data_IF_340220333862
#
_entry.id   IF_340220333862
#
_cell.length_a   1.000
_cell.length_b   1.000
_cell.length_c   1.000
_cell.angle_alpha   90.00
_cell.angle_beta   90.00
_cell.angle_gamma   90.00
#
_symmetry.space_group_name_H-M   'P 1'
#
loop_
_entity.id
_entity.type
_entity.pdbx_description
1 polymer ?
#
# COMPACT_ATOMS: atom_id res chain seq x y z
N UNK A 1 -10.12 -21.94 -20.61
CA UNK A 1 -9.42 -20.84 -21.31
C UNK A 1 -9.43 -19.85 -19.36
N UNK A 2 -8.22 -20.17 -19.03
CA UNK A 2 -8.46 -19.10 -17.78
C UNK A 2 -8.37 -17.96 -18.26
N UNK A 3 -9.61 -17.32 -17.61
CA UNK A 3 -9.07 -15.85 -17.62
C UNK A 3 -8.19 -15.32 -16.48
N UNK A 4 -6.98 -14.39 -17.42
CA UNK A 4 -6.19 -14.14 -16.29
C UNK A 4 -7.09 -12.80 -16.15
N UNK A 5 -6.93 -12.59 -14.57
CA UNK A 5 -7.74 -11.33 -13.71
C UNK A 5 -6.77 -10.52 -13.66
N UNK A 6 -6.67 -9.74 -14.70
CA UNK A 6 -6.10 -8.38 -14.17
C UNK A 6 -6.86 -7.67 -13.41
N UNK A 7 -5.28 -6.82 -12.79
CA UNK A 7 -5.72 -6.15 -11.52
C UNK A 7 -6.32 -4.65 -12.18
N UNK A 8 -6.99 -4.60 -12.45
CA UNK A 8 -7.62 -3.02 -13.31
C UNK A 8 -7.92 -2.06 -12.34
N UNK A 9 -8.56 -2.16 -11.38
CA UNK A 9 -8.36 -1.59 -10.40
C UNK A 9 -7.46 -0.87 -9.73
N UNK A 10 -7.47 0.49 -9.69
CA UNK A 10 -5.96 1.43 -9.43
C UNK A 10 -6.42 2.41 -8.15
N UNK A 11 -5.82 2.96 -7.15
CA UNK A 11 -6.57 3.76 -6.31
C UNK A 11 -4.73 4.24 -6.10
N UNK A 12 -5.03 5.55 -5.74
CA UNK A 12 -3.20 6.37 -5.60
C UNK A 12 -3.48 7.66 -4.67
N UNK A 13 -2.07 6.98 -3.51
CA UNK A 13 -2.49 8.66 -2.31
C UNK A 13 -0.94 9.01 -2.42
N UNK A 14 -1.07 10.34 -2.07
CA UNK A 14 0.38 11.11 -2.46
C UNK A 14 0.43 11.41 -0.67
N UNK A 15 1.39 11.28 0.06
CA UNK A 15 1.62 11.41 1.54
C UNK A 15 2.41 12.12 1.28
N UNK A 16 2.35 13.61 1.85
CA UNK A 16 3.67 14.29 2.32
C UNK A 16 4.19 14.23 3.66
N UNK A 17 5.43 13.86 3.18
CA UNK A 17 6.74 14.04 4.73
C UNK A 17 7.81 13.73 4.11
N UNK A 18 8.72 14.29 5.12
CA UNK A 18 10.22 14.30 4.60
C UNK A 18 10.81 13.14 5.09
N UNK A 19 10.02 11.92 5.29
CA UNK A 19 10.99 10.57 5.54
C UNK A 19 10.11 9.07 4.98
N UNK A 20 9.89 9.44 4.05
CA UNK A 20 8.94 8.50 2.79
C UNK A 20 9.31 6.86 3.17
N UNK A 21 10.56 6.78 3.33
CA UNK A 21 10.96 5.70 3.31
C UNK A 21 11.13 4.92 4.85
N UNK A 22 11.30 5.62 5.52
CA UNK A 22 10.91 5.56 7.18
C UNK A 22 9.72 4.71 7.27
N UNK A 23 8.49 5.66 6.79
CA UNK A 23 7.48 5.48 6.78
C UNK A 23 6.72 4.06 5.98
N UNK A 24 7.51 3.80 4.64
CA UNK A 24 7.36 2.72 4.02
C UNK A 24 7.69 1.23 4.41
N UNK A 25 9.12 1.30 4.93
CA UNK A 25 10.02 0.23 5.61
C UNK A 25 8.59 0.18 6.98
N UNK A 26 8.11 0.73 7.96
CA UNK A 26 7.04 0.71 8.82
C UNK A 26 5.75 -0.02 8.63
N UNK A 27 5.17 0.36 7.78
CA UNK A 27 3.96 -0.42 6.96
C UNK A 27 4.78 -1.59 7.00
N UNK A 28 5.77 -2.11 5.96
CA UNK A 28 5.68 -3.36 5.20
C UNK A 28 6.34 -4.06 6.61
N UNK A 29 6.89 -3.62 7.71
CA UNK A 29 7.74 -4.82 8.37
C UNK A 29 6.42 -4.75 9.51
N UNK A 30 5.09 -4.42 9.52
CA UNK A 30 4.03 -4.48 10.32
C UNK A 30 2.91 -5.26 9.84
N UNK A 31 2.53 -5.18 8.44
CA UNK A 31 1.71 -5.46 7.70
C UNK A 31 2.07 -6.96 7.09
N UNK A 32 3.86 -6.85 6.59
CA UNK A 32 4.63 -8.25 5.76
C UNK A 32 4.22 -9.21 7.20
N UNK A 33 3.67 -8.84 8.54
CA UNK A 33 3.64 -10.16 9.15
C UNK A 33 2.91 -11.68 9.10
N UNK A 34 3.83 -12.64 9.16
CA UNK A 34 3.18 -14.42 9.05
C UNK A 34 1.63 -14.10 9.03
N UNK A 35 0.65 -14.29 8.13
CA UNK A 35 -0.24 -14.51 8.39
C UNK A 35 -0.87 -13.45 7.92
N UNK A 36 -0.75 -12.19 7.02
CA UNK A 36 -1.28 -10.90 6.88
C UNK A 36 -0.79 -10.49 5.17
N UNK A 37 0.18 -10.31 5.10
CA UNK A 37 0.43 -9.22 3.79
C UNK A 37 2.33 -10.40 3.46
N UNK A 38 1.98 -9.97 2.11
CA UNK A 38 3.76 -10.26 1.33
C UNK A 38 4.06 -8.88 1.60
N UNK A 39 5.70 -8.78 1.47
CA UNK A 39 6.40 -7.81 1.06
C UNK A 39 7.16 -8.63 0.25
N UNK A 40 7.60 -7.58 -1.08
CA UNK A 40 8.29 -7.79 -2.28
C UNK A 40 9.23 -6.64 -1.81
N UNK A 41 10.30 -6.38 -2.42
CA UNK A 41 11.54 -5.45 -2.63
C UNK A 41 11.76 -4.64 -3.97
N UNK A 42 10.57 -3.67 -4.31
CA UNK A 42 11.26 -3.16 -5.70
C UNK A 42 12.09 -2.16 -5.42
N UNK A 43 12.78 -2.18 -6.90
CA UNK A 43 13.41 -0.35 -7.09
C UNK A 43 13.11 0.86 -6.71
N UNK A 44 11.88 0.87 -6.51
CA UNK A 44 10.71 2.50 -6.09
C UNK A 44 10.77 2.26 -4.58
N UNK A 45 10.39 0.89 -4.08
CA UNK A 45 9.99 0.52 -2.45
C UNK A 45 9.67 -0.70 -2.62
N UNK A 46 8.92 -0.97 -1.25
CA UNK A 46 8.21 -2.36 -0.80
C UNK A 46 6.86 -2.17 -1.62
N UNK A 47 6.53 -3.09 -1.64
CA UNK A 47 5.13 -3.58 -2.42
C UNK A 47 4.47 -4.94 -1.41
N UNK A 48 3.61 -4.62 -1.21
CA UNK A 48 2.47 -5.45 -0.27
C UNK A 48 2.10 -5.83 -1.12
N UNK A 49 1.47 -7.69 -0.71
CA UNK A 49 0.63 -7.84 -1.50
C UNK A 49 -0.25 -8.84 -0.63
N UNK A 50 -1.74 -8.54 -0.87
CA UNK A 50 -2.81 -9.24 -0.29
C UNK A 50 -3.30 -10.67 -1.04
N UNK A 51 -3.67 -11.29 -0.74
CA UNK A 51 -4.89 -12.48 -1.33
C UNK A 51 -5.85 -12.62 -0.19
N UNK A 52 -6.74 -12.77 -0.46
CA UNK A 52 -7.93 -13.33 0.27
C UNK A 52 -9.31 -13.90 -0.49
N UNK A 53 -9.49 -15.03 -0.20
CA UNK A 53 -10.11 -15.77 -1.16
C UNK A 53 -9.71 -16.20 -2.53
N UNK A 54 -10.09 -15.30 -3.52
CA UNK A 54 -9.62 -15.31 -4.97
C UNK A 54 -9.23 -14.30 -5.38
N UNK A 55 -9.65 -13.30 -4.28
CA UNK A 55 -9.12 -11.32 -4.76
C UNK A 55 -8.03 -11.31 -4.23
N UNK A 56 -7.49 -10.69 -5.14
CA UNK A 56 -5.79 -9.88 -5.25
C UNK A 56 -5.70 -8.38 -4.75
N UNK A 57 -4.75 -7.91 -3.86
CA UNK A 57 -4.78 -6.11 -4.30
C UNK A 57 -2.84 -6.25 -4.05
N UNK A 58 -2.72 -5.20 -4.82
CA UNK A 58 -1.10 -4.87 -4.47
C UNK A 58 -1.08 -3.68 -3.85
N UNK A 59 0.15 -3.20 -3.03
CA UNK A 59 0.35 -1.47 -2.86
C UNK A 59 1.56 -1.52 -2.60
N UNK A 60 2.12 -0.53 -3.74
CA UNK A 60 3.54 -0.23 -3.82
C UNK A 60 3.83 0.89 -3.32
N UNK A 61 4.75 1.35 -2.18
CA UNK A 61 5.06 2.15 -1.30
C UNK A 61 6.26 2.93 -2.07
N UNK A 62 5.92 3.81 -3.18
CA UNK A 62 6.95 4.46 -3.66
C UNK A 62 7.84 5.96 -2.56
N UNK A 63 8.71 5.27 -2.67
CA UNK A 63 10.31 5.96 -2.22
C UNK A 63 10.46 7.16 -2.70
N UNK A 64 10.85 7.03 -3.64
CA UNK A 64 11.69 7.54 -5.03
C UNK A 64 11.57 9.38 -4.82
N UNK A 65 10.26 10.19 -4.49
CA UNK A 65 10.35 11.19 -4.02
C UNK A 65 10.91 11.15 -2.51
N UNK A 66 11.96 12.70 -2.33
CA UNK A 66 12.18 12.74 -1.24
C UNK A 66 11.45 13.48 -0.07
N UNK A 67 10.61 13.88 -0.33
CA UNK A 67 9.38 14.55 0.69
C UNK A 67 7.76 14.15 0.18
N UNK A 68 7.88 13.03 -0.05
CA UNK A 68 6.47 12.19 -0.29
C UNK A 68 6.30 10.77 -0.50
N UNK A 69 5.48 9.74 0.53
CA UNK A 69 5.61 8.61 0.08
C UNK A 69 4.50 8.42 -0.91
N UNK A 70 4.73 8.14 -2.12
CA UNK A 70 3.58 7.30 -2.72
C UNK A 70 2.80 5.91 -2.51
N UNK A 71 1.50 5.88 -2.44
CA UNK A 71 1.10 4.96 -2.45
C UNK A 71 -0.23 4.48 -3.60
N UNK A 72 0.32 2.84 -4.02
CA UNK A 72 -0.03 2.85 -5.66
C UNK A 72 -0.73 1.34 -5.20
N UNK A 73 -2.00 1.04 -5.15
CA UNK A 73 -2.87 0.17 -4.85
C UNK A 73 -3.26 -0.54 -6.53
N UNK A 74 -3.16 -1.16 -6.40
CA UNK A 74 -3.45 -2.12 -7.72
C UNK A 74 -4.45 -2.99 -7.33
N UNK A 75 -5.57 -4.03 -7.67
CA UNK A 75 -6.49 -4.77 -7.07
C UNK A 75 -7.46 -5.58 -8.38
N UNK A 76 -7.43 -7.10 -8.05
CA UNK A 76 -8.75 -7.02 -9.56
C UNK A 76 -10.16 -6.99 -9.21
N UNK A 77 -10.66 -6.33 -7.72
CA UNK A 77 -11.67 -6.12 -7.77
C UNK A 77 -11.89 -4.92 -6.68
N UNK A 78 -13.05 -3.93 -7.06
CA UNK A 78 -12.87 -2.62 -6.04
C UNK A 78 -13.22 -3.30 -4.69
N UNK A 79 -13.67 -4.07 -4.12
CA UNK A 79 -13.59 -4.58 -2.70
C UNK A 79 -12.08 -4.88 -2.11
N UNK A 80 -11.47 -5.50 -3.35
CA UNK A 80 -9.78 -5.74 -2.85
C UNK A 80 -9.08 -4.48 -2.94
N UNK A 81 -9.53 -3.82 -3.19
CA UNK A 81 -8.75 -2.18 -3.30
C UNK A 81 -9.40 -1.36 -2.20
N UNK A 82 -10.60 -1.39 -2.04
CA UNK A 82 -10.67 -0.67 -0.82
C UNK A 82 -10.28 -0.84 0.45
N UNK A 83 -10.17 -2.47 0.59
CA UNK A 83 -10.10 -3.20 1.97
C UNK A 83 -7.93 -2.79 1.42
N UNK A 84 -7.51 -2.81 0.69
CA UNK A 84 -6.18 -2.30 0.72
C UNK A 84 -5.97 -1.16 0.98
N UNK A 85 -6.96 -0.17 0.37
CA UNK A 85 -6.84 1.54 0.82
C UNK A 85 -6.81 1.66 2.27
N UNK A 86 -8.07 1.15 2.60
CA UNK A 86 -8.30 1.01 4.07
C UNK A 86 -7.50 1.02 5.13
N UNK A 87 -6.87 -0.45 4.76
CA UNK A 87 -6.01 -1.07 5.88
C UNK A 87 -4.55 -0.12 5.69
N UNK A 88 -3.84 -0.08 4.49
CA UNK A 88 -2.65 0.76 4.32
C UNK A 88 -3.07 2.31 5.36
N UNK A 89 -3.36 2.83 4.48
CA UNK A 89 -4.18 4.12 5.05
C UNK A 89 -4.39 4.50 6.61
N UNK A 90 -5.27 3.27 7.24
CA UNK A 90 -5.58 3.56 8.69
C UNK A 90 -4.07 2.88 9.61
N UNK A 91 -3.30 2.40 9.02
CA UNK A 91 -2.35 2.16 9.91
C UNK A 91 -1.05 3.24 9.32
N UNK A 92 -0.84 4.68 8.42
CA UNK A 92 0.13 4.72 8.52
C UNK A 92 -0.76 6.35 9.00
N UNK A 93 -1.62 6.67 8.75
CA UNK A 93 -2.42 8.03 9.80
C UNK A 93 -1.83 7.69 11.37
N UNK A 94 -2.42 6.13 11.52
CA UNK A 94 -1.92 5.73 13.28
C UNK A 94 -0.53 5.98 13.39
N UNK A 95 0.62 5.20 12.69
CA UNK A 95 2.01 5.79 12.76
C UNK A 95 2.63 6.83 12.63
N UNK A 96 2.03 8.02 11.78
CA UNK A 96 2.13 9.56 11.56
C UNK A 96 1.18 10.21 12.39
N UNK A 97 0.59 9.74 13.42
CA UNK A 97 -0.59 10.83 14.04
C UNK A 97 0.21 11.44 15.18
N UNK A 98 1.31 11.63 15.45
CA UNK A 98 2.04 12.57 16.30
C UNK A 98 2.40 13.25 15.19
N UNK A 99 2.86 13.23 13.84
CA UNK A 99 3.54 14.18 13.00
C UNK A 99 2.45 14.50 11.97
N UNK A 100 0.99 14.40 12.06
CA UNK A 100 0.08 14.54 11.24
C UNK A 100 -0.19 14.12 9.86
N UNK A 101 0.24 12.99 10.04
CA UNK A 101 0.41 12.42 8.85
C UNK A 101 -1.35 12.04 7.98
N UNK A 102 -1.70 12.39 7.03
CA UNK A 102 -3.29 12.18 6.71
C UNK A 102 -2.61 11.14 5.20
N UNK A 103 -3.98 10.51 4.71
CA UNK A 103 -3.99 9.89 3.56
C UNK A 103 -5.19 10.32 3.15
N UNK A 104 -5.16 10.72 1.80
CA UNK A 104 -6.38 11.07 0.83
C UNK A 104 -5.77 10.43 -0.66
N UNK A 105 -6.72 9.69 -0.80
CA UNK A 105 -6.99 8.91 -1.87
C UNK A 105 -7.76 9.28 -3.10
N UNK A 106 -7.38 9.06 -4.28
CA UNK A 106 -8.06 9.37 -5.21
C UNK A 106 -8.23 8.22 -6.59
#
# INVERSE_FOLDING_TARGET
MTDTTTLDVTRTALVATDTPARWAKQLASHLGRPGKMTVEETDRGPQLAMAFDDQQATCLMDTTAADTLGLHVASSTEEAAERMTRVVGSHLERFGAKVGLTVTWG
#
